data_IF_945325507818
#
_entry.id   IF_945325507818
#
_cell.length_a   1.000
_cell.length_b   1.000
_cell.length_c   1.000
_cell.angle_alpha   90.00
_cell.angle_beta   90.00
_cell.angle_gamma   90.00
#
_symmetry.space_group_name_H-M   'P 1'
#
loop_
_entity.id
_entity.type
_entity.pdbx_description
1 polymer ?
#
# COMPACT_ATOMS: atom_id res chain seq x y z
N UNK A 1 -47.12 2.30 63.97
CA UNK A 1 -46.64 2.77 62.83
C UNK A 1 -45.68 3.57 62.78
N UNK A 2 -44.41 3.11 62.20
CA UNK A 2 -43.80 2.08 61.05
C UNK A 2 -44.31 2.29 59.87
N UNK A 3 -43.28 2.85 59.13
CA UNK A 3 -42.29 3.28 58.23
C UNK A 3 -41.91 3.52 57.51
N UNK A 4 -40.96 4.39 56.67
CA UNK A 4 -40.48 5.06 56.28
C UNK A 4 -40.70 4.33 54.44
N UNK A 5 -41.54 5.13 53.70
CA UNK A 5 -40.82 4.72 52.20
C UNK A 5 -39.65 4.96 51.38
N UNK A 6 -39.27 4.23 51.34
CA UNK A 6 -37.80 4.23 50.50
C UNK A 6 -37.86 4.28 48.84
N UNK A 7 -38.02 5.42 48.67
CA UNK A 7 -38.11 5.86 47.47
C UNK A 7 -37.18 5.52 46.56
N UNK A 8 -36.99 4.11 45.08
CA UNK A 8 -36.00 4.06 44.45
C UNK A 8 -35.48 4.88 43.29
N UNK A 9 -34.79 5.83 43.69
CA UNK A 9 -33.67 6.81 42.94
C UNK A 9 -33.18 5.57 41.70
N UNK A 10 -33.32 5.63 40.77
CA UNK A 10 -32.89 5.22 39.58
C UNK A 10 -31.88 6.45 39.08
N UNK A 11 -31.08 6.17 39.84
CA UNK A 11 -29.98 7.63 38.51
C UNK A 11 -29.41 6.71 37.65
N UNK A 12 -30.58 7.12 36.66
CA UNK A 12 -29.53 6.89 34.87
C UNK A 12 -28.72 7.24 34.75
N UNK A 13 -27.75 5.96 34.89
CA UNK A 13 -26.47 5.97 34.03
C UNK A 13 -26.52 6.39 32.85
N UNK A 14 -26.25 7.69 32.64
CA UNK A 14 -25.71 8.11 31.37
C UNK A 14 -24.26 7.52 31.43
N UNK A 15 -24.30 7.04 30.41
CA UNK A 15 -23.46 5.85 30.03
C UNK A 15 -22.65 6.83 28.84
N UNK A 16 -21.59 7.34 28.96
CA UNK A 16 -20.72 8.51 28.54
C UNK A 16 -20.53 7.95 27.66
N UNK A 17 -21.36 8.31 26.04
CA UNK A 17 -20.90 8.22 24.75
C UNK A 17 -19.94 8.65 24.59
N UNK A 18 -18.79 7.38 24.44
CA UNK A 18 -17.36 7.56 24.01
C UNK A 18 -17.75 7.43 22.68
N UNK A 19 -17.52 8.72 21.43
CA UNK A 19 -17.26 8.72 20.18
C UNK A 19 -16.46 9.16 20.03
N UNK A 20 -14.97 8.97 20.16
CA UNK A 20 -13.53 8.63 19.55
C UNK A 20 -13.84 7.88 18.92
N UNK A 21 -14.45 7.13 18.09
CA UNK A 21 -13.25 6.60 16.56
C UNK A 21 -12.67 7.05 16.31
N UNK A 22 -11.62 6.27 17.18
CA UNK A 22 -10.51 6.58 16.45
C UNK A 22 -10.57 5.95 15.36
N UNK A 23 -10.48 6.66 14.32
CA UNK A 23 -10.39 5.97 13.04
C UNK A 23 -8.77 5.32 13.23
N UNK A 24 -8.55 4.53 12.75
CA UNK A 24 -7.26 3.26 13.11
C UNK A 24 -7.08 3.65 11.90
N UNK A 25 -5.11 3.70 11.46
CA UNK A 25 -5.13 4.16 10.45
C UNK A 25 -4.90 3.00 8.95
N UNK A 26 -5.90 2.93 8.44
CA UNK A 26 -6.03 1.85 7.43
C UNK A 26 -4.62 1.53 7.01
N UNK A 27 -3.67 2.68 6.77
CA UNK A 27 -2.73 1.70 6.03
C UNK A 27 -1.40 1.25 7.37
N UNK A 28 -1.81 0.84 8.50
CA UNK A 28 -1.33 0.26 9.97
C UNK A 28 -0.93 -1.36 9.33
N UNK A 29 -0.29 -2.10 9.22
CA UNK A 29 -0.33 -3.36 9.18
C UNK A 29 0.94 -3.87 8.56
N UNK A 30 0.41 -5.54 7.64
CA UNK A 30 1.56 -5.94 7.07
C UNK A 30 1.00 -6.00 6.10
N UNK A 31 1.18 -5.49 4.49
CA UNK A 31 0.75 -5.57 3.56
C UNK A 31 1.97 -6.23 2.69
N UNK A 32 1.15 -7.31 1.52
CA UNK A 32 2.18 -7.84 0.30
C UNK A 32 2.03 -7.61 -1.04
N UNK A 33 2.44 -7.13 -1.82
CA UNK A 33 2.34 -7.42 -3.14
C UNK A 33 1.89 -8.03 -3.50
N UNK A 34 0.90 -8.09 -4.44
CA UNK A 34 0.19 -9.15 -5.53
C UNK A 34 1.00 -8.96 -6.42
N UNK A 35 0.76 -7.88 -6.92
CA UNK A 35 1.26 -7.38 -8.37
C UNK A 35 1.04 -6.26 -9.13
N UNK A 36 1.80 -5.78 -9.80
CA UNK A 36 2.05 -3.98 -10.44
C UNK A 36 0.99 -3.96 -11.69
N UNK A 37 0.08 -3.17 -11.52
CA UNK A 37 -0.68 -2.73 -12.94
C UNK A 37 -0.30 -1.63 -13.47
N UNK A 38 -0.05 -1.42 -14.41
CA UNK A 38 0.45 0.27 -15.27
C UNK A 38 -0.56 0.72 -16.34
N UNK A 39 -1.43 1.46 -16.30
CA UNK A 39 -2.60 1.84 -16.76
C UNK A 39 -2.19 3.66 -17.50
N UNK A 40 -2.97 3.62 -18.56
CA UNK A 40 -2.83 5.13 -19.63
C UNK A 40 -2.38 6.15 -18.38
N UNK A 41 -1.93 7.23 -19.00
CA UNK A 41 -1.58 8.20 -17.93
C UNK A 41 -3.22 9.07 -18.51
N UNK A 42 -3.67 8.95 -19.38
CA UNK A 42 -4.98 9.64 -19.52
C UNK A 42 -6.59 9.11 -18.63
N UNK A 43 -6.23 7.78 -18.44
CA UNK A 43 -7.37 6.87 -17.66
C UNK A 43 -6.61 5.82 -16.98
N UNK A 44 -6.85 5.56 -15.56
CA UNK A 44 -6.51 4.52 -14.79
C UNK A 44 -7.31 3.57 -14.46
N UNK A 45 -8.44 3.39 -15.81
CA UNK A 45 -8.94 2.28 -15.56
C UNK A 45 -8.47 1.67 -17.31
N UNK A 46 -7.91 2.29 -17.89
CA UNK A 46 -7.34 1.80 -19.33
C UNK A 46 -5.87 0.58 -18.56
N UNK A 47 -6.28 -0.48 -18.45
CA UNK A 47 -4.73 -1.04 -18.05
C UNK A 47 -4.27 -1.66 -19.19
N UNK A 48 -2.58 -1.30 -19.28
CA UNK A 48 -2.09 -1.58 -20.55
C UNK A 48 -0.79 -2.88 -20.14
N UNK A 49 -0.52 -2.82 -18.77
CA UNK A 49 0.62 -4.12 -18.44
C UNK A 49 -0.01 -4.44 -16.64
N UNK A 50 0.20 -6.11 -17.19
CA UNK A 50 0.20 -6.18 -15.59
C UNK A 50 0.83 -7.44 -15.33
N UNK A 51 1.15 -7.37 -14.27
CA UNK A 51 2.49 -8.25 -13.68
C UNK A 51 2.30 -8.88 -11.90
N UNK A 52 1.50 -9.92 -11.96
CA UNK A 52 1.64 -11.22 -11.23
C UNK A 52 2.62 -11.17 -10.30
N UNK A 53 3.20 -11.37 -9.32
CA UNK A 53 4.39 -12.10 -8.57
C UNK A 53 3.69 -13.59 -8.26
N UNK A 54 4.79 -14.63 -8.68
CA UNK A 54 4.71 -15.82 -8.71
C UNK A 54 4.39 -16.30 -6.76
N UNK A 55 4.24 -17.13 -6.40
CA UNK A 55 4.23 -17.74 -4.75
C UNK A 55 5.84 -17.40 -4.66
N UNK A 56 6.75 -17.58 -5.30
CA UNK A 56 8.09 -18.00 -5.27
C UNK A 56 8.74 -16.41 -4.64
N UNK A 57 8.21 -15.37 -5.20
CA UNK A 57 8.75 -13.69 -4.89
C UNK A 57 7.69 -13.31 -3.54
N UNK A 58 8.36 -12.79 -2.33
CA UNK A 58 7.17 -12.17 -1.43
C UNK A 58 7.94 -11.14 -1.27
N UNK A 59 6.88 -9.88 -1.47
CA UNK A 59 7.13 -8.14 -1.45
C UNK A 59 6.44 -7.88 -0.27
N UNK A 60 6.74 -7.37 0.49
CA UNK A 60 6.33 -6.87 2.28
C UNK A 60 6.87 -5.85 1.85
N UNK A 61 5.57 -4.71 2.65
CA UNK A 61 5.70 -3.46 3.14
C UNK A 61 4.99 -3.70 4.48
N UNK A 62 5.65 -3.44 5.88
CA UNK A 62 5.32 -3.30 7.30
C UNK A 62 5.04 -1.64 7.80
N UNK A 63 3.84 -1.21 7.84
CA UNK A 63 3.49 0.31 8.35
C UNK A 63 3.18 0.19 10.08
N UNK A 64 4.28 0.54 11.36
CA UNK A 64 3.80 0.64 12.87
C UNK A 64 4.16 1.89 12.99
N UNK A 65 3.05 2.94 13.40
CA UNK A 65 2.92 4.37 13.55
C UNK A 65 3.51 4.79 12.25
N UNK A 66 4.99 5.23 12.66
CA UNK A 66 5.39 6.22 11.13
C UNK A 66 6.53 5.54 10.74
N UNK A 67 6.57 4.34 11.30
CA UNK A 67 7.98 3.67 10.81
C UNK A 67 7.19 2.40 9.86
N UNK A 68 8.53 2.31 8.79
CA UNK A 68 8.04 1.56 7.82
C UNK A 68 9.02 0.24 7.69
N UNK A 69 9.31 -0.63 7.74
CA UNK A 69 9.87 -2.15 7.00
C UNK A 69 9.17 -2.74 5.62
N UNK A 70 10.68 -2.30 4.94
CA UNK A 70 10.49 -3.56 3.11
C UNK A 70 11.19 -4.36 3.53
N UNK A 71 10.81 -5.39 2.46
CA UNK A 71 11.65 -6.79 2.21
C UNK A 71 10.83 -7.27 0.87
N UNK A 72 11.95 -7.60 0.32
CA UNK A 72 12.06 -8.85 -1.33
C UNK A 72 12.61 -9.91 -1.24
N UNK A 73 11.98 -10.48 -1.49
CA UNK A 73 12.80 -12.22 -1.12
C UNK A 73 11.95 -12.35 -2.30
N UNK A 74 12.67 -13.00 -3.90
CA UNK A 74 13.07 -13.95 -4.76
C UNK A 74 13.94 -14.32 -5.16
N UNK A 75 14.66 -14.09 -6.22
CA UNK A 75 16.20 -14.40 -7.15
C UNK A 75 16.91 -13.96 -6.29
N UNK A 76 16.52 -12.17 -5.88
CA UNK A 76 17.65 -12.47 -4.49
C UNK A 76 16.77 -11.71 -3.50
N UNK A 77 17.59 -10.83 -2.43
CA UNK A 77 16.56 -10.63 -0.99
C UNK A 77 17.70 -9.26 -0.75
N UNK A 78 16.43 -8.29 -0.37
CA UNK A 78 16.14 -6.89 0.13
C UNK A 78 15.93 -6.33 1.06
N UNK A 79 16.11 -5.21 2.05
CA UNK A 79 15.12 -5.29 2.70
C UNK A 79 15.53 -3.84 3.10
N UNK A 80 14.99 -2.89 3.85
CA UNK A 80 14.81 -1.37 4.04
C UNK A 80 13.84 -1.10 5.23
N UNK A 81 14.34 -0.08 5.57
CA UNK A 81 13.74 0.83 6.87
C UNK A 81 13.51 1.94 6.52
N UNK A 82 12.37 2.80 7.32
CA UNK A 82 12.41 4.14 7.11
C UNK A 82 11.17 4.89 7.71
N UNK A 83 10.59 6.05 7.08
CA UNK A 83 9.73 6.96 7.79
C UNK A 83 8.93 7.05 7.29
N UNK A 84 7.10 7.01 7.49
CA UNK A 84 6.21 7.04 6.67
C UNK A 84 5.69 8.73 6.77
N UNK A 85 5.58 9.51 6.21
CA UNK A 85 5.27 10.68 6.09
C UNK A 85 3.72 10.89 5.13
N UNK A 86 2.58 11.08 6.15
CA UNK A 86 1.05 11.40 5.56
C UNK A 86 0.07 12.19 6.22
N UNK A 87 -0.71 13.18 5.81
CA UNK A 87 -2.12 13.94 6.60
C UNK A 87 -2.71 13.04 6.53
N UNK A 88 -2.51 12.00 7.28
CA UNK A 88 -3.71 11.05 7.39
C UNK A 88 -5.03 11.58 8.28
N UNK A 89 -6.33 11.82 7.52
CA UNK A 89 -7.25 12.43 8.02
C UNK A 89 -8.68 11.33 8.24
N UNK A 90 -8.11 10.25 8.45
CA UNK A 90 -9.29 9.31 8.31
C UNK A 90 -9.79 9.03 6.92
N UNK A 91 -9.62 9.51 5.75
CA UNK A 91 -9.73 9.02 4.28
C UNK A 91 -9.05 7.74 4.05
N UNK A 92 -9.77 7.38 3.26
CA UNK A 92 -8.89 5.92 2.44
C UNK A 92 -8.67 5.47 1.24
N UNK A 93 -8.05 7.07 1.09
CA UNK A 93 -6.92 7.61 0.16
C UNK A 93 -6.56 8.76 0.75
N UNK A 94 -5.32 9.08 -0.34
CA UNK A 94 -4.14 10.43 0.37
C UNK A 94 -2.80 10.17 -0.62
N UNK A 95 -1.98 10.85 -0.46
CA UNK A 95 -0.35 10.95 -0.50
C UNK A 95 0.43 10.60 0.67
N UNK A 96 1.17 10.23 0.03
CA UNK A 96 2.49 9.88 1.44
C UNK A 96 4.20 10.06 0.90
N UNK A 97 4.91 10.49 1.58
CA UNK A 97 6.55 10.02 1.19
C UNK A 97 6.98 8.88 1.98
N UNK A 98 8.07 8.00 1.62
CA UNK A 98 8.38 6.98 2.35
C UNK A 98 10.37 7.86 2.50
N UNK A 99 10.49 8.34 3.54
CA UNK A 99 11.67 9.42 3.66
C UNK A 99 12.68 8.48 4.73
N UNK A 100 14.35 9.20 4.53
CA UNK A 100 15.19 8.70 5.78
C UNK A 100 15.29 6.91 5.47
N UNK A 101 14.78 6.17 3.58
CA UNK A 101 15.27 4.79 3.59
C UNK A 101 16.49 4.57 3.47
N UNK A 102 16.68 3.72 4.56
CA UNK A 102 18.00 2.69 4.52
C UNK A 102 17.64 1.70 4.05
N UNK A 103 18.45 1.35 2.77
CA UNK A 103 18.14 0.10 2.49
C UNK A 103 19.70 -0.62 2.68
N UNK A 104 19.10 -2.35 2.32
CA UNK A 104 20.21 -3.18 3.31
C UNK A 104 20.18 -4.19 2.61
N UNK A 105 21.35 -4.66 2.09
CA UNK A 105 21.40 -5.91 0.55
C UNK A 105 21.96 -5.38 -0.32
N UNK A 106 21.62 -6.23 -1.61
CA UNK A 106 21.86 -5.54 -2.74
C UNK A 106 20.64 -4.73 -3.47
N UNK A 107 20.63 -4.68 -4.93
CA UNK A 107 19.73 -4.04 -5.82
C UNK A 107 19.19 -5.29 -5.60
N UNK A 108 17.83 -5.57 -5.80
CA UNK A 108 16.97 -6.66 -6.57
C UNK A 108 16.01 -6.05 -7.67
N UNK A 109 15.75 -6.84 -8.35
CA UNK A 109 14.76 -7.34 -9.71
C UNK A 109 14.28 -8.57 -9.61
N UNK A 110 13.13 -8.25 -9.87
CA UNK A 110 12.09 -9.77 -10.90
C UNK A 110 12.19 -9.81 -11.83
N UNK A 111 12.17 -10.91 -12.98
CA UNK A 111 11.78 -11.25 -13.94
C UNK A 111 10.04 -11.85 -14.36
N UNK A 112 9.54 -10.41 -14.61
CA UNK A 112 7.70 -11.10 -14.19
C UNK A 112 7.25 -10.89 -15.99
N UNK A 113 6.42 -12.06 -15.52
CA UNK A 113 5.62 -11.73 -17.46
C UNK A 113 4.30 -11.17 -17.27
N UNK A 114 4.30 -10.19 -18.82
CA UNK A 114 3.06 -9.43 -18.77
C UNK A 114 1.99 -10.08 -19.12
N UNK A 115 1.09 -10.52 -17.86
CA UNK A 115 -0.51 -10.84 -18.17
C UNK A 115 -1.51 -10.28 -18.88
N UNK A 116 -1.09 -9.18 -19.63
CA UNK A 116 -1.72 -8.45 -20.30
C UNK A 116 -2.37 -8.37 -22.17
N UNK A 117 -3.71 -8.56 -22.53
CA UNK A 117 -3.91 -9.02 -24.08
C UNK A 117 -3.37 -8.77 -24.56
N UNK A 118 -2.48 -7.52 -24.70
CA UNK A 118 -1.18 -7.17 -25.83
C UNK A 118 0.52 -7.56 -24.91
N UNK A 119 0.32 -8.84 -24.36
CA UNK A 119 1.82 -9.00 -23.55
C UNK A 119 3.12 -8.76 -24.52
N UNK A 120 3.71 -7.92 -23.34
CA UNK A 120 5.51 -7.79 -24.01
C UNK A 120 6.10 -8.48 -23.38
N UNK A 121 5.72 -9.74 -23.16
CA UNK A 121 6.57 -11.19 -22.61
C UNK A 121 7.10 -10.54 -20.89
N UNK A 122 8.92 -10.92 -20.94
CA UNK A 122 9.21 -10.81 -19.21
C UNK A 122 10.24 -9.88 -19.21
N UNK A 123 9.85 -8.56 -18.04
CA UNK A 123 10.57 -7.66 -18.26
C UNK A 123 11.05 -7.91 -16.65
N UNK A 124 12.13 -7.29 -16.66
CA UNK A 124 12.82 -6.75 -15.19
C UNK A 124 12.22 -6.03 -14.28
N UNK A 125 11.71 -5.81 -13.38
CA UNK A 125 10.93 -4.67 -12.18
C UNK A 125 11.92 -4.61 -11.29
N UNK A 126 12.15 -3.71 -11.12
CA UNK A 126 12.97 -3.23 -9.52
C UNK A 126 12.48 -3.73 -8.21
N UNK A 127 12.90 -4.84 -7.47
CA UNK A 127 11.91 -4.65 -6.26
C UNK A 127 12.74 -4.45 -5.10
N UNK A 128 13.38 -3.32 -5.50
CA UNK A 128 14.48 -2.62 -3.91
C UNK A 128 13.75 -1.54 -3.92
N UNK A 129 12.96 -0.84 -2.68
CA UNK A 129 12.66 0.39 -2.36
C UNK A 129 13.36 1.24 -2.79
N UNK A 130 13.66 2.28 -3.66
CA UNK A 130 14.28 3.35 -3.70
C UNK A 130 13.78 5.02 -3.56
N UNK A 131 14.35 5.01 -2.01
CA UNK A 131 14.16 6.30 -1.35
C UNK A 131 13.84 7.61 -2.43
N UNK A 132 14.84 7.66 -3.69
CA UNK A 132 15.00 8.66 -4.33
C UNK A 132 13.30 8.65 -5.15
N UNK A 133 12.97 7.98 -5.32
CA UNK A 133 11.13 7.85 -6.26
C UNK A 133 9.91 7.38 -5.23
N UNK A 134 10.34 7.74 -3.70
CA UNK A 134 8.97 7.14 -2.84
C UNK A 134 8.66 9.01 -2.20
N UNK A 135 8.15 9.38 -3.02
CA UNK A 135 7.59 11.00 -2.23
C UNK A 135 6.21 10.68 -3.60
N UNK A 136 5.73 11.67 -3.08
CA UNK A 136 4.09 12.08 -3.21
C UNK A 136 3.32 10.69 -4.07
N UNK A 137 3.89 10.05 -3.04
CA UNK A 137 2.79 8.68 -3.59
C UNK A 137 1.28 8.81 -3.17
N UNK A 138 0.48 8.52 -4.74
CA UNK A 138 -0.42 8.54 -4.16
C UNK A 138 -1.49 6.95 -3.71
N UNK A 139 -1.81 6.62 -2.49
CA UNK A 139 -2.61 5.35 -1.97
C UNK A 139 -3.96 5.04 -2.07
N UNK A 140 -4.61 4.27 -2.31
CA UNK A 140 -6.41 4.12 -2.18
C UNK A 140 -6.28 2.69 -1.00
N UNK A 141 -6.63 3.03 -0.35
CA UNK A 141 -7.46 1.31 1.03
C UNK A 141 -8.29 1.15 -0.15
N UNK A 142 -9.21 0.19 -0.34
CA UNK A 142 -10.66 -0.10 -0.64
C UNK A 142 -11.42 -1.15 0.67
N UNK A 143 -12.15 -0.89 1.19
CA UNK A 143 -12.72 -1.18 2.33
C UNK A 143 -13.62 -2.44 2.11
N UNK A 144 -13.41 -2.87 0.88
CA UNK A 144 -14.14 -4.28 -0.09
C UNK A 144 -13.70 -5.12 0.60
N UNK A 145 -11.96 -5.03 0.36
CA UNK A 145 -10.88 -6.04 0.51
C UNK A 145 -9.63 -5.91 0.74
N UNK A 146 -9.36 -5.58 1.92
CA UNK A 146 -7.84 -5.73 2.07
C UNK A 146 -6.90 -5.03 1.52
N UNK A 147 -7.32 -4.14 0.82
CA UNK A 147 -6.40 -3.75 -0.75
C UNK A 147 -5.97 -2.73 -0.56
N UNK A 148 -4.45 -2.55 -0.50
CA UNK A 148 -4.18 -0.99 -1.08
C UNK A 148 -3.02 -0.82 -2.20
N UNK A 149 -3.95 -0.10 -3.31
CA UNK A 149 -3.19 0.30 -4.25
C UNK A 149 -2.13 1.52 -3.63
N UNK A 150 -0.61 1.60 -4.35
CA UNK A 150 0.35 2.80 -4.08
C UNK A 150 1.12 2.89 -5.10
N UNK A 151 1.17 4.11 -5.59
CA UNK A 151 2.01 4.53 -6.58
C UNK A 151 2.84 3.55 -6.31
N UNK A 152 3.78 3.04 -7.85
CA UNK A 152 5.33 2.21 -7.57
C UNK A 152 6.03 2.99 -6.99
N UNK A 153 7.07 2.58 -6.11
CA UNK A 153 7.68 3.24 -5.59
C UNK A 153 9.79 3.08 -6.06
N UNK A 154 9.52 2.35 -7.00
CA UNK A 154 11.16 1.73 -7.74
C UNK A 154 11.09 2.55 -8.73
N UNK A 155 10.36 3.83 -9.56
CA UNK A 155 10.68 3.98 -10.41
C UNK A 155 10.10 3.17 -11.84
N UNK A 156 9.53 2.36 -11.73
CA UNK A 156 9.32 1.48 -13.02
C UNK A 156 8.05 2.35 -13.29
N UNK A 157 8.08 2.21 -14.50
CA UNK A 157 6.83 3.04 -15.68
C UNK A 157 6.88 2.23 -16.75
N UNK A 158 6.47 0.79 -16.46
CA UNK A 158 6.29 0.15 -17.32
C UNK A 158 7.21 -0.24 -18.53
N UNK A 159 6.62 -0.98 -19.82
CA UNK A 159 7.88 -1.53 -20.60
C UNK A 159 7.78 -0.47 -21.68
N UNK A 160 9.30 -0.53 -22.23
CA UNK A 160 9.22 0.06 -23.59
C UNK A 160 8.80 -0.59 -24.70
N UNK A 161 8.26 -1.89 -24.66
CA UNK A 161 7.82 -2.63 -25.54
C UNK A 161 6.68 -2.49 -25.94
N UNK A 162 5.59 -2.24 -24.92
CA UNK A 162 4.05 -1.83 -25.06
C UNK A 162 4.19 -0.42 -25.96
N UNK A 163 3.26 -0.79 -27.04
CA UNK A 163 3.02 0.38 -27.84
C UNK A 163 2.69 1.77 -26.59
N UNK A 164 1.80 1.72 -25.60
CA UNK A 164 1.04 2.66 -25.23
C UNK A 164 2.42 3.45 -23.71
N UNK A 165 2.81 2.41 -23.16
CA UNK A 165 3.53 2.36 -21.84
C UNK A 165 5.40 2.63 -22.37
N UNK A 166 5.35 2.95 -23.32
CA UNK A 166 6.78 3.97 -23.90
C UNK A 166 7.28 5.12 -23.05
N UNK A 167 6.30 5.49 -22.40
CA UNK A 167 6.93 7.17 -21.78
C UNK A 167 6.11 7.57 -20.35
N UNK A 168 4.75 7.70 -20.94
CA UNK A 168 3.71 8.03 -20.16
C UNK A 168 2.62 6.95 -18.96
N UNK A 169 2.49 5.59 -18.87
CA UNK A 169 2.10 5.10 -17.94
C UNK A 169 2.39 5.44 -16.54
N UNK A 170 1.20 5.35 -15.88
CA UNK A 170 1.20 5.32 -14.31
C UNK A 170 0.83 3.85 -13.24
N UNK A 171 2.23 3.18 -13.00
CA UNK A 171 2.16 1.79 -12.38
C UNK A 171 1.97 1.89 -10.92
N UNK A 172 1.02 1.44 -10.45
CA UNK A 172 0.41 0.86 -9.29
C UNK A 172 0.96 -0.69 -8.88
N UNK A 173 1.24 -0.70 -7.46
CA UNK A 173 1.36 -1.53 -6.69
C UNK A 173 0.11 -2.39 -6.16
N UNK A 174 0.08 -3.42 -6.27
CA UNK A 174 -1.74 -3.70 -5.36
C UNK A 174 -0.71 -4.67 -4.57
N UNK A 175 -1.20 -3.86 -3.05
CA UNK A 175 -1.43 -5.10 -1.91
C UNK A 175 -1.86 -5.67 -1.68
N UNK A 176 -1.70 -6.81 -1.02
CA UNK A 176 -3.17 -7.19 -0.06
C UNK A 176 -2.38 -7.56 1.50
N UNK A 177 -3.37 -7.04 2.57
CA UNK A 177 -2.93 -7.45 4.13
C UNK A 177 -3.29 -8.92 4.31
#
# INVERSE_FOLDING_TARGET
MRGFLIFLFFMTSCGLKVTEEVHENVLQGEWTLDKIVCSSSFNSDDVIENYEFDNSTQVKLTIKGLNISYSASGVCSTSSTGILVTNFNGSSTGVLDLVNIITGGVTCSESLLDNSDDSVGSVSIPTTLDGSQSKDLNWLVTNAEDVMELSHFSGFKGSSEATSCNSNCHCRGIFLK
#
